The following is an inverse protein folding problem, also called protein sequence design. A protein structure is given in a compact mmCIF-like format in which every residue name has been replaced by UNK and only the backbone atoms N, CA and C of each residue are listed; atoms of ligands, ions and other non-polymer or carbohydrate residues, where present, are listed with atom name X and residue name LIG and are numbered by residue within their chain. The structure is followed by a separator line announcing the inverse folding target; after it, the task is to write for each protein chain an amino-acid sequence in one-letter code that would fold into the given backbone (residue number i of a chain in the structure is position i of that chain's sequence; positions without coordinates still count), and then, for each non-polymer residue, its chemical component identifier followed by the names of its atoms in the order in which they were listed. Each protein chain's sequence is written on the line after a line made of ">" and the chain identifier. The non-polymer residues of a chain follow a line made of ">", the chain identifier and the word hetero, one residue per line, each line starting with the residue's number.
data_IF_720883369878
#
_entry.id   IF_720883369878
#
_cell.length_a   1.000
_cell.length_b   1.000
_cell.length_c   1.000
_cell.angle_alpha   90.00
_cell.angle_beta   90.00
_cell.angle_gamma   90.00
#
_symmetry.space_group_name_H-M   'P 1'
#
loop_
_entity.id
_entity.type
_entity.pdbx_description
1 polymer ?
#
# COMPACT_ATOMS: atom_id res chain seq x y z
N UNK A 1 22.89 -68.84 18.37
CA UNK A 1 23.20 -68.11 17.83
C UNK A 1 22.18 -67.43 17.06
N UNK A 2 21.73 -66.09 17.79
CA UNK A 2 20.67 -64.93 17.25
C UNK A 2 21.45 -63.91 16.58
N UNK A 3 21.43 -63.78 15.63
CA UNK A 3 21.60 -62.29 15.00
C UNK A 3 20.65 -61.36 14.44
N UNK A 4 21.25 -60.14 15.31
CA UNK A 4 20.30 -59.00 15.66
C UNK A 4 20.57 -58.37 13.74
N UNK A 5 19.51 -57.68 13.47
CA UNK A 5 19.40 -56.97 12.18
C UNK A 5 18.80 -55.81 12.40
N UNK A 6 20.02 -54.75 12.77
CA UNK A 6 19.88 -53.13 12.93
C UNK A 6 19.50 -52.48 11.47
N UNK A 7 17.45 -52.32 11.61
CA UNK A 7 17.34 -51.60 10.48
C UNK A 7 17.48 -49.81 10.72
N UNK A 8 18.37 -49.10 10.43
CA UNK A 8 18.49 -47.84 10.22
C UNK A 8 17.34 -47.18 9.04
N UNK A 9 16.82 -46.55 9.80
CA UNK A 9 15.54 -46.06 8.99
C UNK A 9 16.42 -44.38 8.74
N UNK A 10 16.67 -44.29 7.43
CA UNK A 10 17.30 -42.77 7.35
C UNK A 10 16.10 -41.93 6.87
N UNK A 11 15.52 -41.38 7.63
CA UNK A 11 14.68 -40.18 7.29
C UNK A 11 14.76 -39.28 6.52
N UNK A 12 15.12 -38.89 4.96
CA UNK A 12 15.13 -37.98 4.41
C UNK A 12 13.58 -37.10 4.71
N UNK A 13 14.61 -36.14 5.66
CA UNK A 13 14.11 -34.42 5.62
C UNK A 13 14.21 -33.93 4.36
N UNK A 14 13.33 -33.98 3.72
CA UNK A 14 13.14 -33.07 2.39
C UNK A 14 12.56 -31.60 2.64
N UNK A 15 13.37 -30.68 3.20
CA UNK A 15 12.76 -29.69 3.65
C UNK A 15 12.70 -29.28 2.13
N UNK A 16 10.98 -29.30 1.84
CA UNK A 16 10.00 -27.83 1.04
C UNK A 16 10.77 -26.36 1.38
N UNK A 17 11.89 -25.71 0.86
CA UNK A 17 11.83 -24.78 0.82
C UNK A 17 10.78 -24.07 0.19
N UNK A 18 9.63 -23.91 0.95
CA UNK A 18 8.67 -22.97 1.18
C UNK A 18 9.23 -21.53 0.81
N UNK A 19 9.34 -20.83 -0.47
CA UNK A 19 9.94 -19.36 -0.43
C UNK A 19 8.62 -18.81 0.10
N UNK A 20 8.96 -18.65 1.42
CA UNK A 20 8.29 -17.76 1.88
C UNK A 20 8.12 -16.51 1.65
N UNK A 21 6.89 -15.50 0.93
CA UNK A 21 6.84 -14.19 0.18
C UNK A 21 7.66 -12.88 1.22
N UNK A 22 8.08 -13.60 2.74
CA UNK A 22 8.76 -12.50 3.69
C UNK A 22 9.96 -12.05 3.21
N UNK A 23 10.63 -12.89 1.61
CA UNK A 23 12.50 -13.01 1.64
C UNK A 23 12.45 -11.50 0.44
N UNK A 24 10.89 -11.30 0.01
CA UNK A 24 11.14 -10.76 -0.82
C UNK A 24 11.01 -9.27 -0.65
N UNK A 25 10.80 -8.73 0.86
CA UNK A 25 11.15 -7.58 1.60
C UNK A 25 12.93 -7.35 2.28
N UNK A 26 13.63 -8.48 1.79
CA UNK A 26 15.05 -8.07 2.31
C UNK A 26 15.61 -6.79 2.68
N UNK A 27 15.32 -6.79 3.75
CA UNK A 27 16.03 -5.16 4.57
C UNK A 27 17.35 -4.78 4.24
N UNK A 28 17.40 -4.91 3.11
CA UNK A 28 19.00 -4.90 2.57
C UNK A 28 19.04 -3.03 2.63
N UNK A 29 20.65 -2.91 3.08
CA UNK A 29 21.44 -2.02 2.75
C UNK A 29 21.84 -1.40 1.59
N UNK A 30 20.80 -2.20 0.55
CA UNK A 30 21.12 -1.72 -1.08
C UNK A 30 20.22 -0.94 -1.52
N UNK A 31 19.56 0.32 -1.07
CA UNK A 31 18.68 0.97 -1.34
C UNK A 31 19.65 2.28 -2.25
N UNK A 32 19.03 2.08 -3.40
CA UNK A 32 19.90 3.60 -4.51
C UNK A 32 18.86 4.59 -4.46
N UNK A 33 19.42 5.62 -3.94
CA UNK A 33 19.01 6.99 -3.81
C UNK A 33 19.34 7.49 -5.61
N UNK A 34 17.74 7.88 -5.56
CA UNK A 34 17.42 8.51 -7.12
C UNK A 34 18.53 9.83 -7.09
N UNK A 35 19.20 9.92 -8.27
CA UNK A 35 20.40 10.71 -8.80
C UNK A 35 19.08 12.07 -9.53
N UNK A 36 17.93 12.31 -9.76
CA UNK A 36 17.46 13.17 -10.28
C UNK A 36 17.08 14.55 -8.80
N UNK A 37 17.05 14.94 -8.85
CA UNK A 37 17.13 16.01 -7.83
C UNK A 37 15.56 16.27 -7.70
N UNK A 38 14.81 16.31 -8.81
CA UNK A 38 13.44 16.85 -8.92
C UNK A 38 12.35 15.37 -8.39
N UNK A 39 13.04 14.34 -8.40
CA UNK A 39 12.99 12.74 -7.91
C UNK A 39 13.18 12.80 -6.47
N UNK A 40 14.22 13.59 -5.93
CA UNK A 40 14.69 13.88 -4.51
C UNK A 40 13.74 14.72 -3.58
N UNK A 41 13.57 15.81 -4.31
CA UNK A 41 12.89 16.60 -3.41
C UNK A 41 10.84 16.38 -3.60
N UNK A 42 10.80 15.79 -4.84
CA UNK A 42 8.86 15.12 -4.58
C UNK A 42 8.77 14.02 -3.33
N UNK A 43 10.20 13.26 -3.45
CA UNK A 43 10.29 11.88 -2.64
C UNK A 43 10.15 12.43 -0.84
N UNK A 44 10.86 13.66 -0.87
CA UNK A 44 10.64 14.35 0.28
C UNK A 44 9.79 14.92 0.64
N UNK A 45 8.77 15.79 -0.15
CA UNK A 45 7.16 16.19 -0.13
C UNK A 45 6.57 14.97 0.47
N UNK A 46 7.16 13.55 -0.60
CA UNK A 46 5.81 12.21 0.00
C UNK A 46 6.60 11.89 1.46
N UNK A 47 7.79 12.12 1.45
CA UNK A 47 7.82 11.61 3.39
C UNK A 47 7.12 12.54 3.97
N UNK A 48 6.86 13.44 4.02
CA UNK A 48 6.07 14.48 4.66
C UNK A 48 5.04 14.28 4.80
N UNK A 49 3.87 13.75 4.08
CA UNK A 49 2.83 13.49 4.08
C UNK A 49 2.31 12.13 5.17
N UNK A 50 2.89 11.03 5.32
CA UNK A 50 2.75 10.22 6.21
C UNK A 50 1.70 9.09 6.53
N UNK A 51 0.71 9.69 5.49
CA UNK A 51 -0.87 8.91 5.45
C UNK A 51 -1.63 9.23 4.28
N UNK A 52 -1.54 7.94 3.08
CA UNK A 52 -2.64 7.87 2.54
C UNK A 52 -3.33 6.79 2.13
N UNK A 53 -4.18 6.58 1.28
CA UNK A 53 -5.16 5.62 0.80
C UNK A 53 -4.63 4.85 -0.57
N UNK A 54 -4.63 3.48 -0.94
CA UNK A 54 -4.56 2.66 -1.80
C UNK A 54 -5.52 2.07 -2.22
N UNK A 55 -6.28 2.22 -3.22
CA UNK A 55 -7.64 1.93 -3.64
C UNK A 55 -7.14 0.28 -4.31
N UNK A 56 -8.25 -0.46 -4.41
CA UNK A 56 -7.76 -2.05 -4.89
C UNK A 56 -9.47 -2.07 -5.40
N UNK A 57 -9.74 -1.61 -6.86
CA UNK A 57 -10.81 -1.77 -7.31
C UNK A 57 -10.81 -2.78 -9.26
N UNK A 58 -11.63 -3.28 -9.60
CA UNK A 58 -11.88 -3.80 -10.90
C UNK A 58 -12.83 -4.57 -10.76
N UNK A 59 -12.80 -5.68 -11.66
CA UNK A 59 -13.80 -6.56 -11.82
C UNK A 59 -13.83 -7.93 -10.21
N UNK A 60 -12.66 -7.82 -9.83
CA UNK A 60 -13.27 -9.09 -8.47
C UNK A 60 -14.09 -8.52 -7.85
N UNK A 61 -14.41 -7.26 -7.31
CA UNK A 61 -15.37 -6.50 -6.57
C UNK A 61 -16.81 -7.60 -7.30
N UNK A 62 -16.96 -7.35 -8.22
CA UNK A 62 -18.48 -8.13 -8.30
C UNK A 62 -18.57 -9.40 -7.50
N UNK A 63 -17.87 -10.33 -7.67
CA UNK A 63 -17.87 -11.62 -7.14
C UNK A 63 -17.54 -11.39 -5.21
N UNK A 64 -17.20 -10.49 -5.13
CA UNK A 64 -16.50 -10.06 -3.94
C UNK A 64 -14.92 -10.95 -2.91
N UNK A 65 -14.32 -11.19 -4.05
CA UNK A 65 -13.05 -12.17 -4.00
C UNK A 65 -12.03 -11.70 -3.96
N UNK A 66 -10.74 -12.49 -3.62
CA UNK A 66 -9.66 -12.11 -3.86
C UNK A 66 -9.13 -11.43 -4.87
N UNK A 67 -8.78 -10.41 -5.28
CA UNK A 67 -8.41 -9.38 -6.48
C UNK A 67 -8.45 -10.74 -7.48
N UNK A 68 -7.22 -10.45 -8.31
CA UNK A 68 -7.54 -11.42 -9.64
C UNK A 68 -6.91 -12.46 -9.74
N UNK A 69 -6.41 -12.66 -8.18
CA UNK A 69 -5.48 -13.73 -7.98
C UNK A 69 -6.14 -15.41 -8.42
N UNK A 70 -7.60 -14.84 -8.13
CA UNK A 70 -8.33 -16.51 -8.15
C UNK A 70 -8.25 -17.17 -9.96
N UNK A 71 -7.73 -16.30 -11.17
CA UNK A 71 -7.37 -17.18 -11.91
C UNK A 71 -5.92 -17.21 -12.72
N UNK A 72 -5.37 -17.27 -11.40
CA UNK A 72 -3.65 -17.68 -11.50
C UNK A 72 -3.70 -19.02 -10.31
N UNK A 73 -3.02 -20.06 -11.12
CA UNK A 73 -3.26 -21.71 -10.90
C UNK A 73 -2.16 -21.71 -9.86
N UNK A 74 -2.24 -20.83 -8.43
CA UNK A 74 -1.23 -20.88 -7.25
C UNK A 74 -1.54 -21.80 -6.27
N UNK A 75 -0.61 -22.33 -5.35
CA UNK A 75 -1.12 -23.69 -4.71
C UNK A 75 -2.36 -23.06 -3.30
N UNK A 76 -2.07 -21.90 -3.16
CA UNK A 76 -2.49 -20.63 -1.77
C UNK A 76 -4.12 -20.18 -2.07
N UNK A 77 -3.98 -20.20 -3.75
CA UNK A 77 -5.69 -19.87 -4.28
C UNK A 77 -6.74 -20.91 -4.12
N UNK A 78 -7.77 -20.39 -3.40
CA UNK A 78 -9.21 -21.43 -3.19
C UNK A 78 -10.26 -20.97 -4.50
N UNK A 79 -10.64 -21.72 -5.45
CA UNK A 79 -12.08 -21.34 -6.93
C UNK A 79 -12.62 -22.34 -6.05
N UNK A 80 -13.71 -22.03 -6.75
CA UNK A 80 -14.78 -23.27 -7.07
C UNK A 80 -14.50 -24.16 -7.94
N UNK A 81 -14.48 -24.83 -7.44
CA UNK A 81 -14.12 -26.82 -8.14
C UNK A 81 -15.41 -27.42 -8.53
N UNK A 82 -16.45 -26.87 -8.67
CA UNK A 82 -17.68 -27.49 -9.63
C UNK A 82 -16.88 -26.92 -11.06
N UNK A 83 -16.20 -25.75 -11.71
CA UNK A 83 -15.96 -25.07 -12.67
C UNK A 83 -14.80 -26.10 -13.37
N UNK A 84 -14.51 -26.27 -14.36
CA UNK A 84 -12.54 -26.34 -15.05
C UNK A 84 -12.29 -24.90 -14.84
N UNK A 85 -10.70 -25.13 -14.58
CA UNK A 85 -10.07 -23.42 -14.90
C UNK A 85 -10.10 -22.83 -15.61
N UNK A 86 -10.34 -23.36 -16.94
CA UNK A 86 -10.66 -22.44 -18.56
C UNK A 86 -12.21 -22.15 -18.09
N UNK A 87 -13.53 -22.88 -17.49
CA UNK A 87 -14.96 -22.01 -17.46
C UNK A 87 -14.00 -21.10 -16.15
N UNK A 88 -13.72 -21.13 -15.50
CA UNK A 88 -13.45 -20.27 -14.01
C UNK A 88 -12.89 -19.19 -14.38
N UNK A 89 -11.82 -18.83 -15.72
CA UNK A 89 -11.40 -18.15 -15.71
C UNK A 89 -12.74 -17.51 -16.81
N UNK A 90 -13.32 -17.93 -17.76
CA UNK A 90 -14.25 -17.10 -18.60
C UNK A 90 -15.21 -16.70 -17.77
N UNK A 91 -15.64 -16.77 -16.69
CA UNK A 91 -16.79 -16.66 -15.71
C UNK A 91 -16.01 -15.63 -15.17
N UNK A 92 -14.91 -15.28 -14.80
CA UNK A 92 -14.24 -14.73 -14.13
C UNK A 92 -13.78 -13.17 -15.24
N UNK A 93 -13.59 -12.90 -16.07
CA UNK A 93 -13.22 -12.10 -17.04
C UNK A 93 -14.77 -11.90 -17.85
N UNK A 94 -15.66 -12.05 -17.52
CA UNK A 94 -17.44 -12.07 -17.82
C UNK A 94 -17.96 -11.18 -16.70
N UNK A 95 -16.77 -10.78 -15.41
CA UNK A 95 -17.48 -9.92 -14.65
C UNK A 95 -17.48 -8.80 -15.57
N UNK A 96 -16.53 -8.26 -15.86
CA UNK A 96 -16.20 -7.22 -17.14
C UNK A 96 -17.85 -6.51 -17.33
N UNK A 97 -18.54 -7.42 -17.89
CA UNK A 97 -20.13 -7.17 -18.30
C UNK A 97 -20.96 -6.79 -17.18
N UNK A 98 -20.65 -7.42 -16.15
CA UNK A 98 -21.25 -6.74 -15.13
C UNK A 98 -20.83 -5.72 -13.81
N UNK A 99 -19.80 -5.40 -14.08
CA UNK A 99 -19.34 -4.08 -13.27
C UNK A 99 -19.82 -2.90 -13.55
N UNK A 100 -20.76 -2.00 -12.73
CA UNK A 100 -21.51 -1.17 -13.39
C UNK A 100 -21.68 -0.51 -12.20
N UNK A 101 -21.07 0.11 -11.56
CA UNK A 101 -21.09 0.76 -10.51
C UNK A 101 -21.81 2.56 -10.55
N UNK A 102 -23.10 2.62 -10.50
CA UNK A 102 -24.09 3.29 -10.57
C UNK A 102 -24.07 4.53 -9.42
N UNK A 103 -23.43 4.01 -8.50
CA UNK A 103 -23.28 4.63 -7.25
C UNK A 103 -21.87 5.04 -7.00
N UNK A 104 -20.84 5.09 -8.40
CA UNK A 104 -19.67 5.92 -8.38
C UNK A 104 -19.62 7.57 -8.01
N UNK A 105 -19.07 8.12 -6.86
CA UNK A 105 -19.11 9.02 -6.45
C UNK A 105 -17.44 9.46 -5.62
N UNK A 106 -16.81 9.41 -7.07
CA UNK A 106 -15.20 9.94 -6.26
C UNK A 106 -14.85 10.79 -5.58
N UNK A 107 -15.65 12.06 -5.56
CA UNK A 107 -15.87 13.23 -4.91
C UNK A 107 -16.14 13.05 -3.06
N UNK A 108 -16.79 12.03 -3.31
CA UNK A 108 -17.37 11.76 -1.75
C UNK A 108 -16.16 10.61 -1.23
N UNK A 109 -15.41 9.89 -2.30
CA UNK A 109 -14.51 8.74 -1.91
C UNK A 109 -12.96 10.28 -1.29
N UNK A 110 -13.16 10.92 -2.20
CA UNK A 110 -11.99 12.05 -1.66
C UNK A 110 -12.20 12.67 0.04
N UNK A 111 -13.64 13.29 -0.15
CA UNK A 111 -14.30 14.37 1.04
C UNK A 111 -13.52 12.66 2.52
N UNK A 112 -14.02 11.52 2.32
CA UNK A 112 -14.32 10.25 2.96
C UNK A 112 -12.59 10.77 3.63
N UNK A 113 -11.54 10.47 2.51
CA UNK A 113 -10.30 10.23 2.53
C UNK A 113 -9.52 11.53 3.68
N UNK A 114 -9.83 12.59 3.02
CA UNK A 114 -9.88 13.94 3.49
C UNK A 114 -10.28 14.20 5.40
N UNK A 115 -10.93 13.42 5.51
CA UNK A 115 -11.44 13.77 6.72
C UNK A 115 -10.58 12.74 7.53
N UNK A 116 -10.14 11.69 7.11
CA UNK A 116 -9.72 10.60 7.40
C UNK A 116 -7.97 10.98 7.81
N UNK A 117 -7.95 12.72 7.32
CA UNK A 117 -6.38 12.80 7.51
C UNK A 117 -5.28 12.55 6.31
N UNK A 118 -6.17 11.40 5.53
CA UNK A 118 -5.07 11.07 4.78
C UNK A 118 -4.25 11.62 3.31
N UNK A 119 -3.53 12.54 3.08
CA UNK A 119 -2.80 13.01 2.16
C UNK A 119 -2.40 12.74 0.87
N UNK A 120 -1.93 11.82 0.21
CA UNK A 120 -1.99 10.79 -0.71
C UNK A 120 -2.77 10.10 -1.42
N UNK A 121 -2.71 9.92 -2.22
CA UNK A 121 -3.50 7.88 -2.82
C UNK A 121 -3.15 7.87 -3.84
N UNK A 122 -2.98 6.24 -3.87
CA UNK A 122 -3.06 5.26 -5.21
C UNK A 122 -4.21 4.75 -6.02
N UNK A 123 -4.48 4.84 -6.65
CA UNK A 123 -5.18 4.28 -7.39
C UNK A 123 -5.09 2.81 -8.22
N UNK A 124 -5.82 1.82 -8.44
CA UNK A 124 -5.68 0.82 -9.21
C UNK A 124 -6.05 0.80 -10.72
N UNK A 125 -4.71 1.40 -11.36
CA UNK A 125 -5.33 1.69 -12.77
C UNK A 125 -6.10 0.60 -13.98
N UNK A 126 -5.51 -0.65 -13.23
CA UNK A 126 -4.98 -1.94 -13.80
C UNK A 126 -4.49 -2.56 -13.04
N UNK A 127 -5.15 -4.26 -12.48
CA UNK A 127 -4.41 -5.11 -11.58
C UNK A 127 -4.06 -6.51 -12.53
N UNK A 128 -3.76 -7.03 -12.02
CA UNK A 128 -3.04 -8.43 -13.15
C UNK A 128 -4.01 -9.08 -13.67
N UNK A 129 -5.10 -9.18 -13.13
CA UNK A 129 -6.29 -9.58 -14.55
C UNK A 129 -6.08 -8.74 -16.09
N UNK A 130 -5.82 -7.75 -16.00
CA UNK A 130 -5.87 -6.99 -17.29
C UNK A 130 -7.19 -6.03 -17.76
N UNK A 131 -8.24 -5.68 -16.58
CA UNK A 131 -8.82 -5.03 -16.78
C UNK A 131 -8.50 -3.18 -16.70
N UNK A 132 -8.71 -2.86 -17.35
CA UNK A 132 -8.24 -1.15 -16.83
C UNK A 132 -9.61 0.10 -16.38
N UNK A 133 -9.39 0.29 -15.78
CA UNK A 133 -10.12 1.51 -14.64
C UNK A 133 -10.45 2.94 -15.91
N UNK A 134 -9.87 3.12 -17.03
CA UNK A 134 -9.85 3.83 -17.63
C UNK A 134 -9.68 3.32 -19.15
N UNK A 135 -10.31 4.68 -20.32
CA UNK A 135 -9.80 4.82 -21.48
C UNK A 135 -8.95 4.23 -21.93
N UNK A 136 -8.41 3.22 -22.08
CA UNK A 136 -6.91 2.61 -23.03
C UNK A 136 -7.60 2.44 -24.55
N UNK A 137 -6.81 2.73 -25.25
CA UNK A 137 -6.49 2.59 -26.86
C UNK A 137 -5.97 1.54 -27.22
N UNK A 138 -5.31 0.44 -26.27
CA UNK A 138 -4.27 -0.30 -26.60
C UNK A 138 -5.36 -2.04 -26.00
N UNK A 139 -6.49 -1.91 -25.51
CA UNK A 139 -7.44 -2.84 -25.03
C UNK A 139 -8.50 -2.65 -25.29
N UNK A 140 -9.64 -3.42 -25.84
CA UNK A 140 -10.94 -3.26 -25.22
C UNK A 140 -11.37 -3.96 -24.02
N UNK A 141 -10.56 -4.09 -23.43
CA UNK A 141 -10.68 -5.29 -22.01
C UNK A 141 -10.66 -3.37 -20.91
N UNK A 142 -11.90 -2.94 -20.81
CA UNK A 142 -11.97 -1.35 -19.96
C UNK A 142 -13.04 -1.54 -19.63
N UNK A 143 -13.51 -0.68 -18.69
CA UNK A 143 -14.71 -0.23 -17.99
C UNK A 143 -15.33 0.71 -18.83
N UNK A 144 -14.62 1.68 -20.04
CA UNK A 144 -15.22 2.43 -20.96
C UNK A 144 -16.12 2.00 -21.70
N UNK A 145 -15.90 0.57 -22.27
CA UNK A 145 -16.29 -0.52 -23.25
C UNK A 145 -17.18 -1.58 -22.82
N UNK A 146 -17.04 -1.88 -21.64
CA UNK A 146 -17.93 -2.13 -20.92
C UNK A 146 -19.50 -2.28 -19.88
N UNK A 147 -19.91 -3.08 -19.26
CA UNK A 147 -21.10 -2.44 -18.58
C UNK A 147 -21.70 -1.35 -17.99
N UNK A 148 -20.18 -0.44 -17.47
CA UNK A 148 -20.18 1.13 -16.83
C UNK A 148 -20.41 2.25 -18.45
N UNK A 149 -20.19 1.59 -19.73
CA UNK A 149 -19.75 2.40 -21.14
C UNK A 149 -21.01 3.72 -21.17
N UNK A 150 -22.30 3.18 -21.02
CA UNK A 150 -22.93 4.65 -21.31
C UNK A 150 -23.23 5.47 -19.88
N UNK A 151 -22.34 5.25 -19.20
CA UNK A 151 -22.41 6.07 -17.68
C UNK A 151 -21.98 7.70 -18.39
N UNK A 152 -21.82 8.44 -17.58
CA UNK A 152 -21.10 9.67 -17.78
C UNK A 152 -19.86 10.05 -17.24
N UNK A 153 -19.41 8.80 -16.08
CA UNK A 153 -18.20 9.09 -16.10
C UNK A 153 -17.34 7.62 -15.76
N UNK A 154 -17.63 7.27 -16.74
CA UNK A 154 -17.21 5.54 -17.02
C UNK A 154 -15.28 6.13 -17.56
N UNK A 155 -14.91 6.85 -17.57
CA UNK A 155 -13.59 6.90 -17.46
C UNK A 155 -13.43 7.56 -16.30
N UNK A 156 -13.15 5.95 -14.98
CA UNK A 156 -13.29 6.02 -14.12
C UNK A 156 -11.87 6.67 -13.15
N UNK A 157 -10.78 6.71 -13.57
CA UNK A 157 -9.85 6.92 -13.76
C UNK A 157 -9.62 8.25 -13.87
N UNK A 158 -9.87 8.88 -14.86
CA UNK A 158 -9.91 10.69 -14.95
C UNK A 158 -10.72 11.12 -13.62
N UNK A 159 -11.77 10.72 -13.41
CA UNK A 159 -12.76 11.21 -12.01
C UNK A 159 -12.49 11.08 -10.97
N UNK A 160 -11.85 9.74 -10.72
CA UNK A 160 -10.88 9.54 -9.53
C UNK A 160 -9.98 10.50 -9.12
N UNK A 161 -8.66 10.28 -9.83
CA UNK A 161 -7.68 11.98 -10.25
C UNK A 161 -8.17 13.01 -9.67
N UNK A 162 -8.86 13.46 -10.67
CA UNK A 162 -9.07 14.86 -10.77
C UNK A 162 -10.39 15.02 -9.52
N UNK A 163 -11.00 14.10 -8.98
CA UNK A 163 -11.91 14.73 -7.05
C UNK A 163 -10.82 14.71 -6.55
N UNK A 164 -9.49 13.24 -6.51
CA UNK A 164 -8.40 13.68 -5.18
C UNK A 164 -7.34 15.26 -5.09
N UNK A 165 -7.19 15.07 -6.52
CA UNK A 165 -6.05 16.37 -6.94
C UNK A 165 -7.21 17.46 -7.00
N UNK A 166 -8.47 17.97 -7.30
CA UNK A 166 -9.42 19.31 -6.14
C UNK A 166 -9.37 19.40 -4.57
N UNK A 167 -8.76 17.87 -4.21
CA UNK A 167 -8.45 18.28 -2.76
C UNK A 167 -6.95 18.14 -2.31
N UNK A 168 -6.54 18.70 -3.18
CA UNK A 168 -4.93 18.97 -3.07
C UNK A 168 -4.41 17.12 -2.39
N UNK A 169 -4.55 15.79 -2.57
CA UNK A 169 -3.51 15.07 -2.52
C UNK A 169 -2.60 14.79 -3.56
N UNK A 170 -1.54 14.34 -3.28
CA UNK A 170 -0.72 13.53 -3.74
C UNK A 170 -1.22 12.83 -4.71
N UNK A 171 -1.19 12.63 -5.58
CA UNK A 171 -1.56 11.82 -7.13
C UNK A 171 -0.84 10.31 -7.43
N UNK A 172 -1.15 9.10 -6.46
CA UNK A 172 -0.13 8.28 -7.39
C UNK A 172 -1.32 7.08 -8.38
N UNK A 173 -0.60 6.36 -9.05
CA UNK A 173 -1.07 5.59 -9.67
C UNK A 173 -0.95 4.14 -9.51
N UNK A 174 -1.22 2.71 -9.17
CA UNK A 174 -1.13 1.34 -9.04
C UNK A 174 -1.36 1.34 -10.64
N UNK A 175 -0.06 0.34 -11.24
CA UNK A 175 0.19 -0.46 -12.66
C UNK A 175 0.92 -1.75 -12.43
N UNK A 176 -0.04 -2.71 -12.50
CA UNK A 176 0.27 -4.07 -12.67
C UNK A 176 1.35 -4.30 -14.23
N UNK A 177 2.62 -4.38 -13.62
CA UNK A 177 3.37 -4.95 -14.72
C UNK A 177 3.06 -5.95 -15.31
N UNK A 178 2.80 -7.31 -14.99
CA UNK A 178 1.74 -8.78 -15.52
C UNK A 178 0.42 -8.02 -16.30
N UNK A 179 0.01 -8.68 -17.04
CA UNK A 179 -0.87 -8.59 -17.79
C UNK A 179 -1.63 -10.13 -18.14
N UNK A 180 -2.43 -10.73 -17.27
CA UNK A 180 -3.29 -12.28 -17.27
C UNK A 180 -4.13 -12.23 -18.34
N UNK A 181 -4.76 -11.13 -18.95
CA UNK A 181 -5.46 -10.85 -20.10
C UNK A 181 -4.94 -10.78 -21.70
N UNK A 182 -3.77 -10.43 -21.31
CA UNK A 182 -3.15 -10.12 -22.64
C UNK A 182 -2.29 -11.19 -23.04
N UNK A 183 -2.72 -11.61 -24.39
CA UNK A 183 -2.73 -12.69 -25.29
C UNK A 183 -0.33 -12.56 -25.14
N UNK A 184 0.04 -11.81 -25.39
CA UNK A 184 1.12 -11.61 -25.22
C UNK A 184 2.20 -11.84 -24.06
N UNK A 185 1.08 -12.02 -22.51
CA UNK A 185 1.78 -12.49 -21.24
C UNK A 185 1.29 -14.09 -21.05
N UNK A 186 -0.03 -14.11 -21.31
CA UNK A 186 -0.67 -15.31 -21.01
C UNK A 186 -1.20 -15.95 -22.58
N UNK A 187 -0.37 -16.66 -22.93
CA UNK A 187 -0.92 -17.09 -25.24
C UNK A 187 -1.82 -18.30 -24.72
N UNK A 188 -2.82 -18.16 -25.23
CA UNK A 188 -3.91 -19.47 -25.14
C UNK A 188 -3.67 -20.54 -26.18
N UNK A 189 -2.79 -20.31 -26.75
CA UNK A 189 -2.15 -21.96 -27.35
C UNK A 189 -1.64 -22.59 -26.32
N UNK A 190 -1.35 -22.54 -25.39
CA UNK A 190 -0.65 -23.15 -24.20
C UNK A 190 -1.49 -23.20 -23.03
N UNK A 191 -1.43 -23.85 -22.19
CA UNK A 191 -2.36 -24.48 -21.04
C UNK A 191 -1.12 -22.83 -20.02
N UNK A 192 -2.41 -22.27 -19.49
CA UNK A 192 -1.47 -21.78 -18.35
C UNK A 192 -0.61 -22.38 -17.40
N UNK A 193 0.84 -22.81 -17.47
CA UNK A 193 1.21 -22.93 -15.73
C UNK A 193 0.81 -22.87 -14.43
N UNK A 194 1.07 -23.29 -13.81
CA UNK A 194 0.77 -23.11 -12.44
C UNK A 194 1.90 -22.53 -11.87
N UNK A 195 1.33 -20.80 -11.62
CA UNK A 195 2.11 -19.71 -10.76
C UNK A 195 1.46 -18.58 -12.23
N UNK A 196 1.97 -17.37 -11.51
CA UNK A 196 1.76 -15.91 -12.38
C UNK A 196 2.76 -15.43 -13.78
N UNK A 197 3.60 -15.95 -13.50
CA UNK A 197 4.56 -16.05 -14.89
C UNK A 197 3.59 -16.03 -16.47
N UNK A 198 4.56 -15.67 -17.78
CA UNK A 198 4.47 -15.83 -18.47
C UNK A 198 4.44 -17.71 -19.11
N UNK A 199 3.39 -18.21 -19.94
CA UNK A 199 3.19 -19.71 -20.01
C UNK A 199 3.75 -20.02 -21.17
N UNK A 200 4.89 -19.26 -21.72
CA UNK A 200 5.18 -19.55 -22.65
C UNK A 200 6.94 -19.39 -22.48
N UNK A 201 8.08 -20.21 -23.54
CA UNK A 201 9.50 -19.46 -23.18
C UNK A 201 9.63 -18.04 -24.12
N UNK A 202 10.45 -17.35 -23.35
CA UNK A 202 10.54 -15.96 -24.21
C UNK A 202 11.34 -16.13 -25.00
N UNK A 203 12.58 -16.82 -24.92
CA UNK A 203 13.44 -17.25 -25.87
C UNK A 203 13.71 -17.31 -27.30
N UNK A 204 12.37 -18.65 -26.72
CA UNK A 204 11.89 -19.13 -28.27
C UNK A 204 10.96 -18.03 -28.85
N UNK A 205 10.06 -17.47 -28.53
CA UNK A 205 9.14 -16.42 -28.96
C UNK A 205 9.30 -14.89 -28.33
N UNK A 206 10.99 -14.24 -28.82
CA UNK A 206 10.92 -13.15 -28.05
C UNK A 206 9.97 -12.28 -28.44
N UNK A 207 9.69 -12.15 -29.72
CA UNK A 207 8.90 -11.32 -30.47
C UNK A 207 7.52 -11.06 -29.70
N UNK A 208 7.04 -11.69 -29.22
CA UNK A 208 5.16 -11.83 -28.52
C UNK A 208 6.12 -11.19 -27.41
N UNK A 209 7.16 -11.36 -26.23
CA UNK A 209 7.33 -10.49 -25.58
C UNK A 209 7.87 -8.88 -25.68
N UNK A 210 8.45 -8.41 -26.89
CA UNK A 210 8.95 -7.29 -27.69
C UNK A 210 7.44 -6.87 -27.78
N UNK A 211 6.39 -7.36 -28.05
CA UNK A 211 4.85 -6.57 -28.34
C UNK A 211 3.98 -6.69 -26.68
N UNK A 212 3.97 -7.18 -25.93
CA UNK A 212 4.21 -7.30 -24.25
C UNK A 212 4.57 -5.98 -23.70
N UNK A 213 6.39 -6.12 -23.89
CA UNK A 213 7.15 -4.53 -23.85
C UNK A 213 6.10 -3.47 -24.08
N UNK A 214 6.04 -3.61 -25.37
CA UNK A 214 5.18 -2.13 -26.18
C UNK A 214 4.05 -1.62 -25.68
N UNK A 215 3.23 -3.17 -25.67
CA UNK A 215 2.06 -2.82 -24.95
C UNK A 215 2.06 -2.60 -23.17
N UNK A 216 2.84 -2.93 -22.34
CA UNK A 216 3.10 -2.13 -21.19
C UNK A 216 3.05 -0.56 -21.23
N UNK A 217 4.29 -0.95 -22.34
CA UNK A 217 4.88 1.03 -22.08
C UNK A 217 4.13 1.98 -22.58
N UNK A 218 3.31 1.67 -23.72
CA UNK A 218 1.97 2.02 -24.45
C UNK A 218 1.14 2.71 -23.13
N UNK A 219 0.16 1.73 -22.19
CA UNK A 219 -0.89 1.75 -21.43
C UNK A 219 -0.22 2.77 -20.12
N UNK A 220 1.33 2.10 -19.98
CA UNK A 220 1.98 3.56 -18.64
C UNK A 220 1.75 5.25 -19.59
N UNK A 221 2.57 5.06 -20.87
CA UNK A 221 2.64 6.52 -21.33
C UNK A 221 0.88 6.94 -21.45
N UNK A 222 -0.23 6.50 -21.87
CA UNK A 222 -1.06 7.15 -21.96
C UNK A 222 -1.98 7.70 -20.41
N UNK A 223 -1.57 6.79 -19.32
CA UNK A 223 -1.80 7.17 -17.99
C UNK A 223 -1.25 8.31 -17.68
N UNK A 224 0.21 8.24 -18.22
CA UNK A 224 1.22 9.62 -17.13
C UNK A 224 0.79 10.47 -18.36
N UNK A 225 0.32 10.87 -19.57
CA UNK A 225 0.40 12.23 -20.71
C UNK A 225 -1.29 12.15 -20.50
N UNK A 226 -2.55 11.61 -20.31
CA UNK A 226 -3.83 12.14 -20.99
C UNK A 226 -4.58 12.64 -19.28
N UNK A 227 -3.84 11.95 -18.06
CA UNK A 227 -4.80 12.22 -16.84
C UNK A 227 -3.96 13.33 -15.74
N UNK A 228 -3.39 14.27 -16.58
CA UNK A 228 -2.97 15.35 -15.65
C UNK A 228 -1.80 14.98 -14.59
N UNK A 229 -1.63 15.59 -13.50
CA UNK A 229 -0.64 15.56 -12.78
C UNK A 229 -0.59 14.05 -12.17
N UNK A 230 0.52 13.43 -12.58
CA UNK A 230 0.99 12.63 -11.59
C UNK A 230 2.34 12.43 -10.88
N UNK A 231 2.17 11.93 -9.26
CA UNK A 231 3.20 12.21 -8.53
C UNK A 231 4.06 10.68 -8.50
N UNK A 232 3.56 9.68 -8.58
CA UNK A 232 3.71 8.42 -8.32
C UNK A 232 3.04 7.18 -8.79
N UNK A 233 4.16 6.44 -9.28
CA UNK A 233 4.08 5.37 -10.41
C UNK A 233 4.62 4.18 -9.61
N UNK A 234 3.11 3.64 -9.10
CA UNK A 234 3.33 2.29 -8.04
C UNK A 234 3.38 1.36 -8.84
N UNK A 235 4.57 0.45 -9.41
CA UNK A 235 4.43 -0.94 -10.26
C UNK A 235 4.64 -1.91 -9.33
N UNK A 236 3.55 -2.62 -9.27
CA UNK A 236 3.32 -3.81 -9.20
C UNK A 236 3.26 -5.05 -10.13
N UNK A 237 3.67 -6.65 -9.33
CA UNK A 237 4.47 -7.73 -10.55
C UNK A 237 5.67 -7.87 -10.30
N UNK A 238 6.50 -8.02 -9.03
CA UNK A 238 7.63 -7.77 -8.44
C UNK A 238 8.34 -9.10 -9.64
N UNK A 239 7.73 -10.01 -9.99
CA UNK A 239 8.32 -11.36 -10.94
C UNK A 239 8.66 -10.84 -11.95
N UNK A 240 7.99 -9.86 -12.78
CA UNK A 240 8.44 -9.55 -14.26
C UNK A 240 9.58 -8.37 -13.56
N UNK A 241 10.60 -8.86 -14.38
CA UNK A 241 11.96 -9.01 -13.97
C UNK A 241 13.20 -9.45 -14.70
N UNK A 242 14.30 -9.04 -14.70
CA UNK A 242 15.49 -9.36 -15.29
C UNK A 242 15.55 -10.92 -14.86
N UNK A 243 15.68 -10.56 -13.66
CA UNK A 243 16.02 -12.14 -13.15
C UNK A 243 15.32 -13.22 -13.31
N UNK A 244 13.95 -13.30 -13.92
CA UNK A 244 13.03 -14.21 -14.33
C UNK A 244 13.09 -14.17 -15.66
N UNK A 245 13.98 -13.37 -16.84
CA UNK A 245 13.55 -13.11 -17.92
C UNK A 245 13.06 -12.16 -18.58
N UNK A 246 11.85 -11.24 -17.22
CA UNK A 246 10.62 -10.89 -17.90
C UNK A 246 10.94 -9.47 -17.92
N UNK A 247 12.18 -9.33 -19.11
CA UNK A 247 12.44 -7.40 -19.09
C UNK A 247 11.25 -6.48 -19.38
N UNK A 248 11.00 -5.47 -19.29
CA UNK A 248 10.01 -4.48 -19.65
C UNK A 248 11.07 -3.80 -20.07
N UNK A 249 12.54 -3.21 -19.59
CA UNK A 249 12.91 -2.10 -20.26
C UNK A 249 12.62 -1.04 -19.12
N UNK A 250 12.88 -1.20 -17.53
CA UNK A 250 12.64 0.02 -17.22
C UNK A 250 12.93 1.12 -17.29
N UNK A 251 14.87 1.19 -17.64
CA UNK A 251 15.02 2.68 -17.86
C UNK A 251 14.31 3.41 -19.15
N UNK A 252 13.90 2.57 -20.24
CA UNK A 252 12.84 3.68 -21.40
C UNK A 252 11.83 3.99 -20.79
N UNK A 253 11.02 2.83 -19.65
CA UNK A 253 9.54 3.19 -18.95
C UNK A 253 9.98 4.34 -18.12
N UNK A 254 11.20 4.99 -17.83
CA UNK A 254 11.53 5.73 -16.39
C UNK A 254 11.49 7.64 -17.34
N UNK A 255 12.22 6.77 -18.77
CA UNK A 255 12.83 8.03 -19.46
C UNK A 255 11.66 8.62 -19.30
N UNK A 256 10.61 7.50 -20.24
CA UNK A 256 9.68 8.58 -20.95
C UNK A 256 8.51 8.67 -19.58
N UNK A 257 8.28 7.90 -18.47
CA UNK A 257 7.34 8.52 -17.74
C UNK A 257 7.64 9.84 -17.12
N UNK A 258 9.29 9.95 -16.72
CA UNK A 258 9.56 11.55 -16.68
C UNK A 258 10.20 12.22 -17.20
N UNK A 259 9.41 12.50 -18.60
CA UNK A 259 9.22 13.40 -19.90
C UNK A 259 7.85 13.76 -19.95
N UNK A 260 7.52 13.11 -19.46
CA UNK A 260 5.29 13.77 -18.87
C UNK A 260 5.10 14.46 -17.83
N UNK A 261 6.04 13.36 -16.34
CA UNK A 261 5.82 13.71 -15.44
C UNK A 261 6.96 14.31 -14.56
N UNK A 262 7.69 15.47 -14.88
CA UNK A 262 9.16 15.82 -14.08
C UNK A 262 9.10 15.30 -12.17
N UNK A 263 10.00 15.02 -11.98
CA UNK A 263 9.89 14.31 -10.87
C UNK A 263 9.06 13.33 -10.12
N UNK A 264 8.72 12.58 -10.99
CA UNK A 264 7.78 11.33 -10.65
C UNK A 264 8.23 10.36 -9.84
N UNK A 265 8.15 10.03 -8.44
CA UNK A 265 8.53 8.50 -7.89
C UNK A 265 8.05 7.36 -8.30
N UNK A 266 8.66 6.54 -8.64
CA UNK A 266 8.97 5.38 -9.29
C UNK A 266 9.14 4.44 -8.00
N UNK A 267 8.21 3.28 -7.97
CA UNK A 267 8.14 2.15 -6.57
C UNK A 267 7.90 0.89 -8.26
N UNK A 268 9.21 0.20 -8.52
CA UNK A 268 9.62 -1.03 -9.29
C UNK A 268 9.51 -1.81 -8.01
N UNK A 269 8.06 -2.30 -7.36
CA UNK A 269 7.77 -2.79 -5.86
C UNK A 269 8.80 -4.07 -6.06
N UNK A 270 9.63 -4.32 -5.11
CA UNK A 270 10.82 -5.68 -4.86
C UNK A 270 11.40 -5.85 -5.99
N UNK A 271 11.88 -4.85 -7.03
CA UNK A 271 12.71 -5.13 -7.99
C UNK A 271 13.99 -3.93 -7.14
N UNK A 272 14.98 -4.09 -6.51
CA UNK A 272 15.79 -3.54 -6.28
C UNK A 272 16.62 -2.51 -7.59
N UNK A 273 17.31 -1.36 -6.96
CA UNK A 273 17.80 -0.05 -7.71
C UNK A 273 16.90 0.64 -8.26
N UNK A 274 17.47 1.80 -8.98
CA UNK A 274 17.00 3.21 -9.35
C UNK A 274 15.95 3.39 -9.43
N UNK A 275 15.36 2.80 -9.77
CA UNK A 275 13.58 2.36 -9.79
C UNK A 275 12.09 1.85 -8.92
N UNK A 276 13.39 1.91 -7.47
CA UNK A 276 12.37 1.50 -6.60
C UNK A 276 12.81 2.95 -5.31
N UNK A 277 12.02 3.95 -5.74
CA UNK A 277 12.60 5.25 -5.11
C UNK A 277 11.69 5.21 -3.94
N UNK A 278 11.11 4.09 -3.61
CA UNK A 278 10.78 3.78 -2.08
C UNK A 278 10.54 2.05 -2.08
N UNK A 279 10.83 1.98 -0.61
CA UNK A 279 10.42 0.38 -0.50
C UNK A 279 9.17 0.57 0.08
N UNK A 280 8.02 -1.12 -0.07
CA UNK A 280 7.03 -1.69 -0.05
C UNK A 280 6.50 -2.42 0.69
N UNK A 281 7.03 -2.67 2.45
CA UNK A 281 7.07 -4.01 3.48
C UNK A 281 5.06 -4.28 3.00
N UNK A 282 4.52 -4.76 2.66
CA UNK A 282 3.69 -5.17 2.74
C UNK A 282 3.02 -6.20 3.56
N UNK A 283 1.99 -6.09 4.03
CA UNK A 283 1.61 -5.94 5.82
C UNK A 283 2.31 -6.46 6.40
N UNK A 284 3.55 -5.60 6.71
CA UNK A 284 4.68 -5.73 7.37
C UNK A 284 5.14 -4.54 8.32
N UNK A 285 5.49 -4.16 9.15
CA UNK A 285 6.81 -3.20 9.85
C UNK A 285 7.88 -3.61 9.79
N UNK A 286 8.88 -3.10 9.51
CA UNK A 286 10.20 -3.36 9.52
C UNK A 286 10.29 -2.95 10.83
N UNK A 287 11.21 -4.14 11.68
CA UNK A 287 11.40 -4.41 13.06
C UNK A 287 11.98 -2.63 13.71
N UNK A 288 13.31 -2.63 12.96
CA UNK A 288 13.89 -1.35 13.61
C UNK A 288 13.53 0.16 12.07
N UNK A 289 14.38 0.89 12.57
CA UNK A 289 14.29 2.52 11.81
C UNK A 289 14.78 1.67 10.35
N UNK A 290 14.55 2.34 9.59
CA UNK A 290 15.56 2.33 8.14
C UNK A 290 15.96 3.74 7.69
N UNK A 291 17.31 4.00 7.29
CA UNK A 291 17.76 5.01 6.76
C UNK A 291 17.30 5.29 5.35
N UNK A 292 16.20 4.92 4.54
CA UNK A 292 15.62 5.13 3.19
C UNK A 292 14.38 5.19 3.45
N UNK A 293 14.08 5.70 2.42
CA UNK A 293 12.31 5.75 1.99
C UNK A 293 11.83 4.49 1.99
N UNK A 294 10.45 4.62 2.54
CA UNK A 294 10.05 2.92 2.99
C UNK A 294 8.27 3.28 3.07
N UNK A 295 7.40 2.45 2.42
CA UNK A 295 5.97 2.48 2.88
C UNK A 295 5.47 1.49 3.38
N UNK A 296 4.59 1.01 4.53
CA UNK A 296 4.41 0.30 4.52
C UNK A 296 2.37 0.43 4.22
N UNK A 297 2.34 -0.89 2.72
CA UNK A 297 1.07 -1.17 2.79
C UNK A 297 -0.15 -2.51 3.23
N UNK A 298 -0.79 -1.59 3.65
CA UNK A 298 -1.84 -2.43 4.84
C UNK A 298 -3.18 -2.39 4.80
N UNK A 299 -4.13 -3.55 4.03
CA UNK A 299 -5.34 -3.39 4.06
C UNK A 299 -6.32 -2.89 5.08
N UNK A 300 -7.30 -1.97 5.10
CA UNK A 300 -8.09 -1.71 6.24
C UNK A 300 -8.58 -3.26 6.67
N UNK A 301 -9.22 -4.33 5.91
CA UNK A 301 -9.37 -5.27 6.14
C UNK A 301 -8.45 -6.11 6.25
N UNK A 302 -8.93 -7.72 5.79
CA UNK A 302 -7.92 -8.56 5.65
C UNK A 302 -7.36 -8.77 3.84
N UNK A 303 -8.33 -8.13 3.54
CA UNK A 303 -8.28 -7.97 1.90
C UNK A 303 -7.76 -7.09 1.49
N UNK A 304 -7.42 -6.75 0.24
CA UNK A 304 -6.84 -5.44 -0.79
C UNK A 304 -8.48 -4.79 -1.30
N UNK A 305 -9.23 -5.99 -2.16
CA UNK A 305 -10.21 -5.15 -2.35
C UNK A 305 -11.59 -5.56 -1.95
N UNK A 306 -13.04 -5.20 -2.09
CA UNK A 306 -13.91 -5.45 -1.44
C UNK A 306 -14.01 -7.04 -1.18
N UNK A 307 -14.78 -7.67 -0.33
CA UNK A 307 -15.22 -8.54 0.12
C UNK A 307 -16.56 -8.50 0.78
N UNK A 308 -17.65 -9.58 0.93
CA UNK A 308 -18.89 -9.08 1.63
C UNK A 308 -19.15 -9.62 3.13
N UNK A 309 -18.12 -9.75 3.58
CA UNK A 309 -17.84 -10.12 5.07
C UNK A 309 -16.33 -9.43 5.29
N UNK A 310 -16.03 -8.75 5.82
CA UNK A 310 -14.40 -8.33 6.00
C UNK A 310 -14.15 -8.38 7.21
N UNK A 311 -13.20 -8.92 7.78
CA UNK A 311 -12.82 -8.40 9.19
C UNK A 311 -11.98 -6.95 9.20
N UNK A 312 -12.39 -6.12 9.95
CA UNK A 312 -11.61 -4.67 9.69
C UNK A 312 -10.85 -4.75 10.92
N UNK A 313 -9.73 -4.16 10.86
CA UNK A 313 -8.96 -3.49 11.96
C UNK A 313 -9.85 -2.53 12.74
N UNK A 314 -9.67 -2.21 13.96
CA UNK A 314 -9.92 -1.27 14.96
C UNK A 314 -9.40 -0.08 14.37
N UNK A 315 -10.09 1.48 14.85
CA UNK A 315 -9.36 2.57 14.59
C UNK A 315 -7.92 3.00 15.23
N UNK A 316 -8.00 1.99 16.76
CA UNK A 316 -6.83 1.92 17.60
C UNK A 316 -5.78 1.51 16.70
N UNK A 317 -6.09 0.40 16.33
CA UNK A 317 -4.91 -0.54 15.78
C UNK A 317 -4.48 0.25 14.29
N UNK A 318 -5.35 0.92 13.52
CA UNK A 318 -4.79 1.66 12.76
C UNK A 318 -3.80 2.52 12.76
N UNK A 319 -4.29 3.43 14.13
CA UNK A 319 -3.30 4.41 14.62
C UNK A 319 -2.21 4.31 15.35
N UNK A 320 -1.92 3.17 16.13
CA UNK A 320 -0.71 2.34 16.70
C UNK A 320 -0.64 2.15 15.61
N UNK A 321 -0.95 1.43 14.82
CA UNK A 321 0.06 1.02 13.18
C UNK A 321 0.89 2.20 12.26
N UNK A 322 -0.11 3.40 12.14
CA UNK A 322 0.81 4.35 11.76
C UNK A 322 1.44 5.12 12.19
N UNK A 323 1.12 5.47 13.84
CA UNK A 323 2.30 5.95 15.22
C UNK A 323 3.28 5.22 14.68
N UNK A 324 3.78 3.84 14.89
CA UNK A 324 5.08 3.01 14.94
C UNK A 324 6.03 2.92 13.82
N UNK A 325 4.81 3.42 12.02
CA UNK A 325 5.51 3.49 11.13
C UNK A 325 5.89 4.22 11.31
N UNK A 326 5.54 5.51 11.10
CA UNK A 326 6.25 7.28 10.95
C UNK A 326 7.41 7.41 12.57
N UNK A 327 7.20 7.11 13.45
CA UNK A 327 8.43 6.62 14.74
C UNK A 327 9.22 5.85 13.83
N UNK A 328 9.46 5.20 13.26
CA UNK A 328 10.40 4.27 12.28
C UNK A 328 10.97 4.74 11.10
N UNK A 329 10.54 5.91 10.50
CA UNK A 329 10.17 7.24 9.40
C UNK A 329 9.86 6.68 8.33
N UNK A 330 8.64 5.66 8.36
CA UNK A 330 8.34 5.54 7.37
C UNK A 330 6.52 5.90 6.74
N UNK A 331 5.97 5.99 5.87
CA UNK A 331 4.42 6.42 5.56
C UNK A 331 3.87 5.04 5.34
N UNK A 332 2.62 5.10 5.82
CA UNK A 332 1.34 4.46 5.92
C UNK A 332 0.53 4.25 4.66
N UNK A 333 0.30 3.45 3.77
CA UNK A 333 -0.47 3.47 2.88
C UNK A 333 -1.73 2.39 3.24
N UNK A 334 -3.17 2.82 3.41
CA UNK A 334 -3.82 1.81 4.03
C UNK A 334 -5.29 1.39 3.09
N UNK A 335 -4.87 0.48 2.85
CA UNK A 335 -5.98 -0.61 1.59
C UNK A 335 -7.40 -0.15 1.77
N UNK A 336 -8.30 -0.14 0.59
CA UNK A 336 -9.82 0.51 0.83
C UNK A 336 -10.07 -0.23 -0.34
N UNK A 337 -11.09 -1.39 -0.36
CA UNK A 337 -11.62 -1.55 -1.47
C UNK A 337 -13.01 -1.44 -1.60
N UNK A 338 -13.22 -0.26 -2.65
CA UNK A 338 -14.62 -0.08 -3.20
C UNK A 338 -15.71 -1.09 -3.32
N UNK A 339 -16.98 -0.91 -2.98
CA UNK A 339 -18.01 -2.10 -3.53
C UNK A 339 -18.28 -2.52 -5.03
N UNK A 340 -18.71 -2.88 -5.66
CA UNK A 340 -18.94 -3.15 -7.00
C UNK A 340 -19.94 -1.94 -7.07
N UNK A 341 -20.59 -1.44 -6.87
CA UNK A 341 -21.48 -0.41 -6.75
C UNK A 341 -20.89 1.22 -7.14
N UNK A 342 -19.83 1.14 -6.43
CA UNK A 342 -19.07 2.55 -6.23
C UNK A 342 -18.87 2.89 -4.93
N UNK A 343 -19.19 2.09 -3.80
CA UNK A 343 -19.60 2.50 -2.62
C UNK A 343 -18.17 2.49 -1.54
N UNK A 344 -17.92 3.30 -0.80
CA UNK A 344 -17.02 3.43 0.11
C UNK A 344 -17.79 2.86 1.36
N UNK A 345 -17.78 1.22 1.80
CA UNK A 345 -18.56 0.70 2.90
C UNK A 345 -19.35 1.60 3.89
N UNK A 346 -19.98 1.92 4.94
CA UNK A 346 -20.19 2.46 6.20
C UNK A 346 -19.35 2.39 7.25
N UNK A 347 -19.00 1.07 7.00
CA UNK A 347 -18.10 0.37 8.34
C UNK A 347 -16.36 1.00 8.02
N UNK A 348 -16.11 1.13 7.27
CA UNK A 348 -15.12 1.73 6.08
C UNK A 348 -15.15 3.35 6.78
N UNK A 349 -16.09 4.26 6.51
CA UNK A 349 -16.11 5.19 6.80
C UNK A 349 -16.25 5.40 8.39
N UNK A 350 -16.61 4.97 9.03
CA UNK A 350 -17.05 4.80 10.58
C UNK A 350 -15.56 4.79 10.77
N UNK A 351 -14.46 4.34 10.74
CA UNK A 351 -12.97 3.76 11.17
C UNK A 351 -12.53 4.71 10.93
N UNK A 352 -12.24 5.47 9.39
CA UNK A 352 -11.67 6.51 8.78
C UNK A 352 -12.24 7.76 9.57
N UNK A 353 -13.61 7.91 9.79
CA UNK A 353 -13.58 9.43 11.08
C UNK A 353 -13.19 9.30 12.01
N UNK A 354 -12.72 8.42 12.96
CA UNK A 354 -12.53 7.76 14.30
C UNK A 354 -10.79 8.34 14.00
N UNK A 355 -10.32 7.36 13.04
CA UNK A 355 -8.89 8.04 12.51
C UNK A 355 -8.38 9.02 12.29
N UNK A 356 -9.76 10.43 11.62
CA UNK A 356 -9.23 11.74 11.40
C UNK A 356 -9.56 12.74 12.20
N UNK A 357 -10.72 12.29 13.50
CA UNK A 357 -10.62 12.64 14.88
C UNK A 357 -9.21 13.09 15.12
N UNK A 358 -8.64 11.77 15.24
CA UNK A 358 -7.69 11.41 16.53
C UNK A 358 -6.46 12.51 16.02
N UNK A 359 -6.51 12.26 14.47
CA UNK A 359 -5.30 13.24 13.80
C UNK A 359 -5.47 14.64 13.84
N UNK A 360 -6.81 15.06 13.62
CA UNK A 360 -7.40 16.73 13.99
C UNK A 360 -6.91 17.04 15.29
N UNK A 361 -6.40 16.16 16.14
CA UNK A 361 -5.91 16.37 17.61
C UNK A 361 -4.11 16.33 18.20
N UNK A 362 -3.75 15.14 17.18
CA UNK A 362 -2.65 14.83 17.18
C UNK A 362 -1.81 15.00 16.46
N UNK A 363 -2.39 15.10 14.97
CA UNK A 363 -1.38 15.08 13.97
C UNK A 363 -0.03 15.87 13.59
N UNK A 364 -0.15 17.05 14.68
CA UNK A 364 1.31 17.50 14.41
C UNK A 364 2.39 16.66 14.91
N UNK A 365 2.52 15.72 15.74
CA UNK A 365 2.93 14.41 16.20
C UNK A 365 3.30 13.25 14.80
N UNK A 366 2.34 13.97 13.97
CA UNK A 366 2.23 13.11 12.72
C UNK A 366 3.07 13.25 11.31
N UNK A 367 2.18 14.64 10.84
CA UNK A 367 2.89 14.97 9.91
C UNK A 367 3.86 15.82 9.66
N UNK A 368 4.81 16.05 8.75
CA UNK A 368 6.10 17.06 8.52
C UNK A 368 7.28 16.61 9.61
N UNK A 369 7.49 15.29 10.43
CA UNK A 369 8.00 14.75 11.35
C UNK A 369 8.75 13.77 11.18
N UNK A 370 10.03 13.90 11.62
CA UNK A 370 11.47 13.42 11.38
C UNK A 370 11.31 12.11 12.78
N UNK A 371 12.27 10.91 12.31
CA UNK A 371 12.44 9.89 13.35
C UNK A 371 13.45 10.75 14.58
N UNK A 372 13.46 9.74 15.57
CA UNK A 372 14.42 10.09 16.55
C UNK A 372 15.79 8.91 17.27
N UNK A 373 16.64 9.15 17.76
CA UNK A 373 17.42 8.21 18.27
C UNK A 373 17.20 6.83 18.73
N UNK A 374 15.81 7.71 19.40
CA UNK A 374 15.26 6.60 20.50
C UNK A 374 13.69 6.73 20.17
N UNK A 375 13.21 6.10 19.48
CA UNK A 375 12.13 6.11 19.05
C UNK A 375 10.88 5.34 19.73
N UNK A 376 11.33 4.24 20.76
CA UNK A 376 10.13 3.85 21.46
C UNK A 376 10.74 3.77 22.83
N UNK A 377 9.85 3.90 23.48
CA UNK A 377 10.36 2.79 25.23
C UNK A 377 8.60 2.69 25.78
N UNK A 378 8.31 0.86 25.67
CA UNK A 378 7.45 0.47 25.72
C UNK A 378 6.09 0.98 25.19
N UNK A 379 5.07 1.84 25.66
CA UNK A 379 3.74 2.27 25.24
C UNK A 379 4.13 3.41 24.33
N UNK A 380 5.30 4.21 24.74
CA UNK A 380 5.67 5.53 24.62
C UNK A 380 6.25 5.64 23.23
N UNK A 381 5.64 6.13 21.71
CA UNK A 381 6.78 6.39 20.78
C UNK A 381 6.98 7.96 20.74
N UNK A 382 8.16 7.84 19.85
CA UNK A 382 8.58 9.70 19.82
C UNK A 382 9.14 9.84 18.24
N UNK A 383 9.04 10.75 18.03
CA UNK A 383 9.01 11.62 16.93
C UNK A 383 9.58 12.89 17.20
N UNK A 384 9.86 13.61 16.04
CA UNK A 384 10.58 15.05 16.25
C UNK A 384 9.94 15.88 15.22
N UNK A 385 10.02 17.34 15.29
CA UNK A 385 10.21 18.40 14.51
C UNK A 385 11.31 18.14 13.85
N UNK A 386 11.75 18.74 12.40
CA UNK A 386 12.45 18.73 11.63
C UNK A 386 14.02 19.63 12.33
N UNK A 387 13.31 20.76 12.73
CA UNK A 387 14.51 21.38 13.57
C UNK A 387 15.05 20.65 14.82
N UNK A 388 14.36 19.35 15.17
CA UNK A 388 15.30 18.70 15.61
C UNK A 388 14.90 19.45 17.71
N UNK A 389 14.72 20.19 17.69
CA UNK A 389 14.20 21.25 19.09
C UNK A 389 12.92 20.95 19.86
N UNK A 390 11.55 20.14 18.85
CA UNK A 390 10.77 19.56 19.81
C UNK A 390 10.70 18.46 19.33
N UNK A 391 9.94 17.31 20.50
CA UNK A 391 10.09 16.23 20.55
C UNK A 391 8.19 16.29 20.59
N UNK A 392 7.67 15.21 19.67
CA UNK A 392 6.47 14.74 20.53
C UNK A 392 6.80 13.41 21.06
N UNK A 393 6.02 13.08 22.09
CA UNK A 393 5.51 11.44 23.00
C UNK A 393 4.18 10.80 22.68
N UNK A 394 4.39 10.17 21.85
CA UNK A 394 2.82 9.42 21.77
C UNK A 394 3.03 7.73 22.83
N UNK A 395 1.88 8.20 23.57
CA UNK A 395 1.60 7.20 24.21
C UNK A 395 0.57 6.40 23.21
N UNK A 396 0.29 5.29 23.10
CA UNK A 396 -0.52 4.27 22.28
C UNK A 396 -1.47 3.55 23.50
N UNK A 397 -2.34 3.41 23.38
CA UNK A 397 -3.43 2.95 24.13
C UNK A 397 -3.81 1.72 23.55
N UNK A 398 -3.75 0.52 23.70
CA UNK A 398 -4.34 -1.06 23.90
C UNK A 398 -5.37 -0.82 23.16
N UNK A 399 -6.45 -1.37 22.66
CA UNK A 399 -7.84 -1.74 22.59
C UNK A 399 -8.37 -2.74 23.93
N UNK A 400 -9.56 -2.30 24.46
CA UNK A 400 -9.75 -2.83 25.40
C UNK A 400 -9.08 -2.42 26.83
N UNK A 401 -8.10 -1.93 26.94
CA UNK A 401 -7.11 -0.85 27.99
C UNK A 401 -7.83 0.74 28.40
N UNK A 402 -7.84 0.94 29.47
CA UNK A 402 -7.52 2.23 29.99
C UNK A 402 -6.51 2.84 29.91
N UNK A 403 -6.83 4.75 29.68
CA UNK A 403 -5.30 5.38 29.59
C UNK A 403 -5.18 5.61 30.88
N UNK A 404 -3.65 5.38 31.22
CA UNK A 404 -3.01 5.61 32.89
C UNK A 404 -3.23 6.63 33.16
N UNK A 405 -3.04 7.13 34.22
CA UNK A 405 -3.14 8.69 34.88
C UNK A 405 -1.55 8.98 34.98
N UNK A 406 -0.80 8.18 34.77
CA UNK A 406 0.67 8.78 34.68
C UNK A 406 1.25 7.75 33.81
N UNK A 407 1.80 8.75 32.65
CA UNK A 407 2.35 8.04 31.66
C UNK A 407 4.19 8.19 32.44
N UNK A 408 4.77 7.47 31.52
CA UNK A 408 6.45 7.34 31.73
C UNK A 408 7.37 6.53 31.20
N UNK A 409 8.53 7.91 30.65
CA UNK A 409 9.93 7.00 29.77
C UNK A 409 11.39 7.21 30.35
N UNK A 410 12.20 6.52 29.70
CA UNK A 410 13.63 7.34 29.80
C UNK A 410 13.96 8.09 28.45
N UNK A 411 14.53 8.54 28.82
CA UNK A 411 15.67 9.02 27.29
C UNK A 411 14.76 10.38 27.39
N UNK A 412 14.97 11.10 26.24
CA UNK A 412 14.21 12.17 25.74
C UNK A 412 13.87 12.95 26.52
N UNK A 413 14.59 13.13 27.42
CA UNK A 413 14.20 14.37 28.53
C UNK A 413 13.70 16.13 28.39
N UNK A 414 12.77 16.28 28.76
CA UNK A 414 11.96 17.89 28.63
C UNK A 414 12.74 18.34 29.19
N UNK A 415 13.30 19.95 28.32
CA UNK A 415 13.87 20.96 28.40
C UNK A 415 12.73 22.00 28.89
N UNK A 416 11.91 21.59 29.96
CA UNK A 416 10.79 22.64 30.21
C UNK A 416 9.11 22.03 30.09
N UNK A 417 8.23 22.54 29.65
CA UNK A 417 6.79 22.20 29.63
C UNK A 417 6.60 21.13 28.90
N UNK A 418 5.78 20.06 29.53
CA UNK A 418 5.23 19.32 28.85
C UNK A 418 4.28 19.60 28.07
N UNK A 419 3.66 19.46 26.93
CA UNK A 419 1.61 20.03 26.96
C UNK A 419 1.13 18.84 26.00
N UNK A 420 0.07 18.71 26.31
CA UNK A 420 -1.06 17.79 25.82
C UNK A 420 -1.85 18.20 24.70
N UNK A 421 -1.12 17.90 22.95
CA UNK A 421 -1.57 18.47 21.99
C UNK A 421 -2.76 18.42 21.58
N UNK A 422 -3.70 17.62 21.96
CA UNK A 422 -5.33 17.58 21.99
C UNK A 422 -6.03 18.54 22.63
N UNK A 423 -5.40 19.37 23.67
CA UNK A 423 -5.91 20.71 24.43
C UNK A 423 -4.77 22.07 24.49
N UNK A 424 -3.86 21.87 24.11
CA UNK A 424 -2.48 22.45 24.60
C UNK A 424 -2.03 22.68 26.06
N UNK A 425 -2.78 22.02 26.81
CA UNK A 425 -2.60 21.73 28.52
C UNK A 425 -1.45 21.99 29.12
N UNK A 426 -0.65 22.73 29.75
CA UNK A 426 0.26 22.08 30.42
C UNK A 426 -0.01 20.83 31.26
N UNK A 427 1.12 19.69 31.21
CA UNK A 427 1.23 18.74 32.37
C UNK A 427 2.29 19.07 33.49
N UNK A 428 1.89 18.21 34.63
CA UNK A 428 2.62 18.11 35.39
C UNK A 428 3.74 17.10 35.24
N UNK A 429 4.82 17.65 35.30
CA UNK A 429 6.10 16.62 34.86
C UNK A 429 6.99 16.30 36.02
N UNK A 430 7.66 15.28 36.55
CA UNK A 430 8.56 15.13 37.50
C UNK A 430 9.60 13.73 36.82
N UNK A 431 10.96 14.03 37.12
CA UNK A 431 11.87 12.86 37.20
C UNK A 431 12.04 12.04 38.52
N UNK A 432 11.51 10.73 38.35
CA UNK A 432 11.52 9.55 39.37
C UNK A 432 12.04 9.07 38.73
N UNK A 433 13.40 8.49 39.70
CA UNK A 433 14.43 7.22 39.69
C UNK A 433 15.04 7.22 37.51
N UNK A 434 15.46 8.42 37.42
CA UNK A 434 15.55 8.70 36.20
C UNK A 434 14.77 8.83 34.89
N UNK A 435 13.65 8.33 35.19
CA UNK A 435 12.41 8.24 34.05
C UNK A 435 11.40 9.25 34.40
N UNK A 436 11.00 10.15 33.15
CA UNK A 436 10.00 11.21 32.95
C UNK A 436 8.76 10.64 33.35
N UNK A 437 8.56 11.26 34.13
CA UNK A 437 6.66 11.07 34.21
C UNK A 437 5.72 12.20 34.35
N UNK A 438 4.60 11.73 33.59
CA UNK A 438 3.49 12.93 33.08
C UNK A 438 2.04 12.50 33.44
N UNK A 439 1.49 13.20 34.46
CA UNK A 439 0.63 13.59 35.14
C UNK A 439 -0.83 14.02 34.35
N UNK A 440 -1.69 13.02 33.50
CA UNK A 440 -2.82 13.02 32.28
C UNK A 440 -3.62 13.98 33.32
N UNK A 441 -4.37 14.71 32.51
CA UNK A 441 -5.94 15.04 33.21
C UNK A 441 -6.47 14.33 33.43
N UNK A 442 -8.00 13.99 34.39
CA UNK A 442 -8.59 13.25 34.95
C UNK A 442 -9.94 13.53 33.48
N UNK A 443 -11.11 12.66 32.97
CA UNK A 443 -11.87 13.00 31.78
C UNK A 443 -11.20 12.87 30.41
N UNK A 444 -10.40 12.65 30.46
CA UNK A 444 -9.27 12.18 29.15
C UNK A 444 -10.40 11.70 28.27
N UNK A 445 -10.53 11.23 27.14
CA UNK A 445 -10.96 10.36 26.29
C UNK A 445 -10.40 9.53 26.28
N UNK A 446 -11.03 7.74 26.65
CA UNK A 446 -9.96 6.58 26.25
C UNK A 446 -9.73 6.52 25.11
N UNK A 447 -8.43 7.03 24.86
CA UNK A 447 -7.85 7.14 23.03
C UNK A 447 -6.12 7.59 23.28
N UNK A 448 -5.74 6.84 22.58
CA UNK A 448 -4.11 7.42 21.90
C UNK A 448 -3.73 8.59 22.40
N UNK A 449 -2.63 9.30 23.04
CA UNK A 449 -2.69 10.31 23.25
C UNK A 449 -1.35 10.65 23.23
N UNK A 450 -0.87 12.16 22.53
CA UNK A 450 0.93 12.29 21.84
C UNK A 450 1.10 14.22 23.04
N UNK A 451 1.88 13.88 22.98
CA UNK A 451 2.33 15.25 24.44
C UNK A 451 3.51 15.71 23.32
N UNK A 452 3.59 17.40 23.88
CA UNK A 452 4.73 18.36 22.96
C UNK A 452 5.49 18.43 24.22
N UNK A 453 7.08 18.55 23.81
CA UNK A 453 8.23 18.96 24.87
C UNK A 453 9.27 19.11 24.00
N UNK A 454 9.48 20.42 24.30
CA UNK A 454 11.48 20.75 23.71
C UNK A 454 12.48 19.86 24.52
N UNK A 455 13.61 19.75 24.03
CA UNK A 455 14.97 18.77 24.28
C UNK A 455 15.83 19.62 24.14
#
# INVERSE_FOLDING_TARGET
>A
MKRNILLAVAALLLSTATWAQGDVYDRSNDYEWPSDQKVVEKLKEWQDLKFGVLFHWGIYAVPGIVESWSICDEGWITRDTTMTYQQYKDWYWGMADKLNPTDFNPEQWADVMQQAGMKYMIFTTKHHDGFCMYDSKYTDFTITRHAFRDHPKRDVLKYVLDAFRNKQFMIGTYFSKPDWHCQDYWWDVFPTKRGRNVNYDIKQWPWRWERFKQFTYNQMEEILSRYGQVDILWLDGGWVCKENNQDIDMPRIAQMARSHQPGLIMVDRTIRGPYENYQTPEKTIPETQLNFPWESCIPLSDDWGWVPRPRWKSPEKVISTLVEIVAKGGNLVLGVGPTPQGLIQPETVTRLNAIGEWLKQNGKAIYNTVTTPIYNDGQVWFTADKDGKTRYAIYLLDEGKHLPRIISWNQNVPKGNVRLLSTGKKLKTKTVNGRTEVTLPRGLKQQSVALEFSI
#
